data_IF_323621834259
#
_entry.id   IF_323621834259
#
_cell.length_a   1.000
_cell.length_b   1.000
_cell.length_c   1.000
_cell.angle_alpha   90.00
_cell.angle_beta   90.00
_cell.angle_gamma   90.00
#
_symmetry.space_group_name_H-M   'P 1'
#
loop_
_entity.id
_entity.type
_entity.pdbx_description
1 polymer ?
#
# COMPACT_ATOMS: atom_id res chain seq x y z
N UNK A 1 -12.73 4.65 20.23
CA UNK A 1 -12.47 3.01 19.43
C UNK A 1 -11.82 3.10 18.09
N UNK A 2 -10.47 2.81 18.23
CA UNK A 2 -9.62 3.84 16.80
C UNK A 2 -9.00 2.54 16.28
N UNK A 3 -9.90 2.49 14.71
CA UNK A 3 -8.61 1.30 13.88
C UNK A 3 -9.14 1.96 12.22
N UNK A 4 -8.17 2.53 11.25
CA UNK A 4 -7.59 1.46 11.07
C UNK A 4 -5.45 1.51 10.76
N UNK A 5 -4.97 0.20 11.08
CA UNK A 5 -3.48 0.36 10.56
C UNK A 5 -3.35 0.41 9.22
N UNK A 6 -3.56 1.49 8.57
CA UNK A 6 -2.57 1.57 7.28
C UNK A 6 -1.38 2.23 7.70
N UNK A 7 -0.40 1.40 7.68
CA UNK A 7 1.30 1.63 7.81
C UNK A 7 1.50 2.06 6.67
N UNK A 8 1.88 3.33 6.19
CA UNK A 8 2.58 3.90 4.99
C UNK A 8 1.93 3.16 4.27
N UNK A 9 1.55 3.61 2.60
CA UNK A 9 1.46 3.14 1.76
C UNK A 9 2.49 2.12 0.92
N UNK A 10 2.53 0.99 2.01
CA UNK A 10 3.18 -0.28 1.77
C UNK A 10 1.75 -0.35 0.87
N UNK A 11 1.99 -0.25 -0.24
CA UNK A 11 1.25 -1.07 -1.66
C UNK A 11 1.52 -2.24 -1.80
N UNK A 12 0.94 -3.07 -0.70
CA UNK A 12 0.68 -4.30 -0.66
C UNK A 12 0.32 -4.84 -1.56
N UNK A 13 1.12 -5.03 -2.74
CA UNK A 13 0.50 -5.71 -3.61
C UNK A 13 0.24 -6.50 -3.16
N UNK A 14 -1.33 -6.91 -3.29
CA UNK A 14 -2.20 -7.86 -3.27
C UNK A 14 -1.83 -9.18 -3.62
N UNK A 15 -0.69 -9.56 -3.24
CA UNK A 15 -0.90 -10.57 -3.14
C UNK A 15 -2.32 -11.39 -4.05
N UNK A 16 -2.31 -11.72 -5.00
CA UNK A 16 -3.26 -12.50 -5.47
C UNK A 16 -2.64 -13.51 -5.29
N UNK A 17 -2.32 -14.12 -4.37
CA UNK A 17 -1.88 -15.50 -3.69
C UNK A 17 -3.18 -16.47 -4.35
N UNK A 18 -2.89 -16.70 -5.72
CA UNK A 18 -3.84 -17.77 -6.23
C UNK A 18 -3.80 -18.77 -5.30
N UNK A 19 -4.82 -18.43 -4.57
CA UNK A 19 -5.65 -19.72 -3.42
C UNK A 19 -6.38 -20.30 -4.66
N UNK A 20 -5.71 -21.56 -4.73
CA UNK A 20 -5.72 -22.85 -5.88
C UNK A 20 -7.70 -22.47 -5.89
N UNK A 21 -8.25 -22.14 -7.44
CA UNK A 21 -9.25 -22.66 -7.78
C UNK A 21 -10.35 -23.37 -6.94
N UNK A 22 -10.72 -22.56 -6.04
CA UNK A 22 -12.39 -22.79 -5.34
C UNK A 22 -12.75 -21.60 -5.34
N UNK A 23 -13.46 -21.35 -6.94
CA UNK A 23 -14.44 -21.26 -7.20
C UNK A 23 -15.28 -21.21 -5.32
N UNK A 24 -15.61 -20.30 -5.08
CA UNK A 24 -15.67 -20.92 -3.21
C UNK A 24 -17.28 -20.85 -3.35
N UNK A 25 -17.82 -21.70 -3.15
CA UNK A 25 -19.69 -21.91 -3.28
C UNK A 25 -20.29 -21.19 -1.78
N UNK A 26 -18.97 -21.00 -1.19
CA UNK A 26 -19.30 -20.74 0.37
C UNK A 26 -18.34 -19.48 0.84
N UNK A 27 -18.76 -18.88 1.69
CA UNK A 27 -18.44 -17.62 2.70
C UNK A 27 -16.71 -17.80 3.19
N UNK A 28 -15.54 -17.19 2.30
CA UNK A 28 -14.65 -17.06 3.06
C UNK A 28 -14.23 -16.67 4.33
N UNK A 29 -13.74 -16.69 5.38
CA UNK A 29 -13.26 -16.04 6.31
C UNK A 29 -11.72 -15.96 7.05
N UNK A 30 -11.23 -14.66 7.25
CA UNK A 30 -10.04 -15.17 6.93
C UNK A 30 -9.20 -13.88 7.94
N UNK A 31 -8.50 -14.07 9.24
CA UNK A 31 -8.04 -14.01 10.33
C UNK A 31 -6.38 -13.86 9.82
N UNK A 32 -5.64 -12.52 9.83
CA UNK A 32 -4.67 -11.85 9.81
C UNK A 32 -3.62 -11.08 11.13
N UNK A 33 -2.57 -12.41 11.40
CA UNK A 33 -1.51 -11.67 12.25
C UNK A 33 -0.07 -11.31 11.65
N UNK A 34 0.57 -10.48 11.93
CA UNK A 34 2.05 -10.48 11.54
C UNK A 34 2.73 -9.22 11.64
N UNK A 35 3.68 -8.71 11.25
CA UNK A 35 4.33 -7.85 11.40
C UNK A 35 5.16 -7.20 10.30
N UNK A 36 5.52 -5.90 10.12
CA UNK A 36 5.93 -5.04 9.24
C UNK A 36 6.99 -4.14 9.86
N UNK A 37 8.24 -4.29 9.09
CA UNK A 37 9.30 -3.37 9.51
C UNK A 37 9.47 -2.16 8.24
N UNK A 38 9.18 -0.88 8.28
CA UNK A 38 9.09 -0.36 6.91
C UNK A 38 9.77 1.30 7.74
N UNK A 39 10.29 2.28 6.40
CA UNK A 39 10.22 3.80 7.19
C UNK A 39 8.96 3.87 7.42
N UNK A 40 9.39 4.91 8.69
CA UNK A 40 8.49 5.62 9.33
C UNK A 40 6.96 6.33 8.46
N UNK A 41 7.78 7.39 7.83
CA UNK A 41 6.98 7.50 5.91
C UNK A 41 7.91 7.40 4.91
N UNK A 42 7.64 7.89 3.91
CA UNK A 42 8.18 7.71 2.18
C UNK A 42 9.42 8.46 2.00
N UNK A 43 10.85 8.33 2.56
CA UNK A 43 11.43 9.06 2.13
C UNK A 43 12.52 9.10 3.74
N UNK A 44 11.78 8.28 4.82
CA UNK A 44 12.40 8.62 6.02
C UNK A 44 13.72 7.54 6.05
N UNK A 45 14.75 8.44 6.26
CA UNK A 45 15.69 7.17 6.94
C UNK A 45 15.18 6.52 8.30
N UNK A 46 14.56 6.76 9.19
CA UNK A 46 13.84 6.54 10.59
C UNK A 46 13.23 5.29 10.28
N UNK A 47 13.27 3.98 10.87
CA UNK A 47 12.51 2.75 10.67
C UNK A 47 11.43 2.56 11.47
N UNK A 48 10.16 1.82 11.88
CA UNK A 48 9.48 1.42 12.38
C UNK A 48 8.99 -0.14 12.15
N UNK A 49 9.03 -0.94 13.29
CA UNK A 49 8.28 -2.19 13.12
C UNK A 49 7.30 -1.70 14.11
N UNK A 50 5.96 -1.89 13.09
CA UNK A 50 4.87 -2.50 14.05
C UNK A 50 4.02 -3.56 13.99
N UNK A 51 3.10 -4.20 14.51
CA UNK A 51 1.94 -5.41 14.42
C UNK A 51 0.93 -5.22 13.07
N UNK A 52 0.84 -6.24 12.59
CA UNK A 52 -0.14 -6.16 11.92
C UNK A 52 -0.91 -6.87 12.25
N UNK A 53 -2.32 -6.51 12.44
CA UNK A 53 -3.38 -7.29 12.79
C UNK A 53 -4.26 -6.97 11.69
N UNK A 54 -5.44 -7.95 11.35
CA UNK A 54 -6.80 -7.89 10.18
C UNK A 54 -7.30 -8.84 9.85
N UNK A 55 -7.99 -9.15 8.46
CA UNK A 55 -8.94 -9.87 8.52
C UNK A 55 -10.36 -9.23 7.38
N UNK A 56 -10.89 -10.07 6.78
CA UNK A 56 -11.48 -10.35 5.83
C UNK A 56 -12.59 -11.22 6.23
N UNK A 57 -13.86 -11.10 5.32
CA UNK A 57 -14.55 -12.23 4.87
C UNK A 57 -14.95 -11.88 3.31
N UNK A 58 -15.49 -12.61 2.78
CA UNK A 58 -15.99 -12.77 1.24
C UNK A 58 -16.85 -13.71 0.75
N UNK A 59 -18.17 -13.18 0.18
CA UNK A 59 -19.25 -13.97 -0.26
C UNK A 59 -18.68 -14.55 -1.71
N UNK A 60 -19.37 -15.74 -1.65
CA UNK A 60 -19.22 -16.19 -3.35
C UNK A 60 -19.18 -15.81 -4.05
N UNK A 61 -20.50 -14.61 -4.78
CA UNK A 61 -20.47 -13.43 -4.84
C UNK A 61 -19.42 -12.60 -5.49
N UNK A 62 -18.16 -12.92 -4.78
CA UNK A 62 -16.90 -11.86 -4.72
C UNK A 62 -17.14 -10.70 -3.88
N UNK A 63 -17.89 -10.24 -3.16
CA UNK A 63 -18.34 -9.16 -2.75
C UNK A 63 -17.60 -9.46 -0.93
N UNK A 64 -16.67 -8.21 -0.69
CA UNK A 64 -16.12 -8.07 0.46
C UNK A 64 -15.94 -7.30 1.49
N UNK A 65 -15.34 -7.47 2.66
CA UNK A 65 -15.20 -6.78 3.57
C UNK A 65 -13.73 -7.19 4.27
N UNK A 66 -12.59 -5.93 3.64
CA UNK A 66 -11.61 -6.38 4.35
C UNK A 66 -10.91 -5.51 5.16
N UNK A 67 -10.39 -5.31 6.34
CA UNK A 67 -9.48 -4.66 7.17
C UNK A 67 -8.51 -3.42 6.70
N UNK A 68 -7.86 -3.85 5.46
CA UNK A 68 -6.84 -2.89 4.82
C UNK A 68 -7.61 -2.21 3.66
N UNK A 69 -8.68 -2.63 2.67
CA UNK A 69 -9.04 -2.14 1.72
C UNK A 69 -10.53 -1.63 1.84
N UNK A 70 -11.24 -2.13 2.58
CA UNK A 70 -12.51 -1.63 3.29
C UNK A 70 -13.29 -2.76 2.44
N UNK A 71 -14.29 -1.88 1.92
CA UNK A 71 -15.53 -2.69 1.16
C UNK A 71 -15.99 -2.69 0.06
N UNK A 72 -15.72 -4.12 -0.68
CA UNK A 72 -15.82 -3.98 -2.09
C UNK A 72 -16.04 -5.39 -2.84
N UNK A 73 -16.23 -5.51 -4.11
CA UNK A 73 -16.48 -6.28 -4.97
C UNK A 73 -15.51 -6.70 -5.87
N UNK A 74 -14.71 -8.26 -5.84
CA UNK A 74 -14.04 -8.56 -6.91
C UNK A 74 -14.42 -9.72 -8.04
N UNK A 75 -13.76 -9.91 -9.11
CA UNK A 75 -13.71 -11.48 -9.50
C UNK A 75 -12.56 -11.63 -10.02
N UNK A 76 -12.21 -13.08 -9.71
CA UNK A 76 -11.13 -13.80 -10.06
C UNK A 76 -11.37 -14.49 -11.29
N UNK A 77 -10.83 -14.24 -12.32
CA UNK A 77 -11.47 -15.42 -13.69
C UNK A 77 -9.73 -15.55 -14.40
N UNK A 78 -10.09 -16.78 -14.82
CA UNK A 78 -8.64 -17.12 -15.70
C UNK A 78 -7.68 -16.08 -16.21
N UNK A 79 -8.04 -15.76 -17.13
CA UNK A 79 -7.08 -14.48 -18.14
C UNK A 79 -7.63 -13.01 -17.06
N UNK A 80 -8.32 -12.74 -16.65
CA UNK A 80 -8.41 -11.39 -16.03
C UNK A 80 -8.80 -11.33 -14.68
N UNK A 81 -8.55 -10.18 -13.70
CA UNK A 81 -8.99 -9.97 -12.60
C UNK A 81 -9.58 -9.00 -12.40
N UNK A 82 -10.46 -8.17 -11.63
CA UNK A 82 -11.09 -7.11 -11.71
C UNK A 82 -11.72 -7.19 -10.45
N UNK A 83 -11.63 -5.42 -9.57
CA UNK A 83 -11.55 -5.24 -8.19
C UNK A 83 -12.68 -3.93 -8.19
N UNK A 84 -13.41 -3.11 -7.57
CA UNK A 84 -13.55 -2.42 -7.10
C UNK A 84 -14.00 -2.24 -5.26
N UNK A 85 -13.35 -1.10 -4.53
CA UNK A 85 -13.90 -0.95 -3.09
C UNK A 85 -13.49 0.22 -2.70
N UNK A 86 -14.60 0.94 -2.10
CA UNK A 86 -14.41 2.24 -0.44
C UNK A 86 -13.69 1.60 0.40
N UNK A 87 -12.88 3.10 0.75
CA UNK A 87 -11.82 2.35 1.88
C UNK A 87 -11.16 3.81 2.43
N UNK A 88 -10.37 3.69 3.50
CA UNK A 88 -9.36 5.03 3.61
C UNK A 88 -7.80 4.85 3.03
N UNK A 89 -7.89 5.87 3.01
CA UNK A 89 -6.08 6.52 2.96
C UNK A 89 -5.13 5.90 3.36
N UNK A 90 -3.57 6.14 3.15
CA UNK A 90 -2.93 6.46 4.24
C UNK A 90 -2.78 7.65 4.78
N UNK A 91 -2.14 7.92 5.53
CA UNK A 91 -2.01 9.24 6.49
C UNK A 91 -0.94 9.03 6.77
N UNK A 92 -0.65 10.23 7.34
CA UNK A 92 0.70 10.34 7.87
C UNK A 92 0.79 11.47 9.07
N UNK A 93 1.72 11.22 9.92
CA UNK A 93 1.48 12.44 11.54
C UNK A 93 2.30 13.43 11.45
N UNK A 94 2.32 13.97 11.22
CA UNK A 94 3.97 15.20 11.79
C UNK A 94 4.38 15.38 12.70
N UNK A 95 4.01 14.18 13.91
CA UNK A 95 5.15 13.93 14.97
C UNK A 95 5.06 12.79 15.55
N UNK A 96 5.72 12.01 16.28
CA UNK A 96 5.88 10.99 16.29
C UNK A 96 4.67 10.06 17.47
N UNK A 97 4.09 9.50 16.93
CA UNK A 97 2.86 8.80 17.49
C UNK A 97 2.72 7.42 17.43
N UNK A 98 3.15 6.53 18.48
CA UNK A 98 3.37 5.01 18.60
C UNK A 98 3.97 4.66 17.13
N UNK A 99 3.71 3.76 16.43
CA UNK A 99 3.68 3.10 15.26
C UNK A 99 4.02 4.25 14.03
N UNK A 100 3.65 5.36 14.28
CA UNK A 100 3.27 6.55 13.08
C UNK A 100 4.17 7.77 13.29
N UNK A 101 4.59 8.57 12.34
CA UNK A 101 4.57 9.78 11.87
C UNK A 101 6.12 9.96 12.64
N UNK A 102 6.56 11.25 12.48
CA UNK A 102 8.20 11.51 13.13
C UNK A 102 8.38 12.86 13.07
N UNK A 103 8.98 12.97 14.60
CA UNK A 103 8.74 14.42 15.16
C UNK A 103 9.68 15.09 14.05
N UNK A 104 10.66 14.92 12.73
CA UNK A 104 11.19 15.56 11.94
C UNK A 104 10.13 16.01 10.94
N UNK A 105 9.10 15.60 10.78
CA UNK A 105 8.17 16.12 10.14
C UNK A 105 7.20 17.76 10.67
N UNK A 106 7.43 17.42 11.98
CA UNK A 106 7.03 18.78 13.07
C UNK A 106 6.69 20.51 12.04
N UNK A 107 5.73 20.84 12.22
CA UNK A 107 5.41 21.93 10.98
C UNK A 107 4.38 21.68 9.79
N UNK A 108 5.39 20.53 9.30
CA UNK A 108 4.15 19.98 8.06
C UNK A 108 2.83 19.86 7.78
N UNK A 109 2.16 19.64 9.15
CA UNK A 109 0.59 19.52 9.23
C UNK A 109 0.20 17.63 9.16
N UNK A 110 -0.67 17.08 9.64
CA UNK A 110 -0.88 15.59 9.57
C UNK A 110 -1.77 15.25 8.37
N UNK A 111 -1.57 14.49 7.34
CA UNK A 111 -2.11 13.76 6.44
C UNK A 111 -3.21 13.25 7.04
N UNK A 112 -4.68 13.46 7.02
CA UNK A 112 -5.13 12.33 7.97
C UNK A 112 -5.85 11.61 6.18
N UNK A 113 -6.10 10.17 7.23
CA UNK A 113 -7.09 9.76 6.48
C UNK A 113 -8.25 9.75 6.02
N UNK A 114 -8.74 9.83 5.06
CA UNK A 114 -9.78 10.57 4.58
C UNK A 114 -10.27 8.91 3.28
N UNK A 115 -12.01 9.31 2.98
CA UNK A 115 -11.95 8.22 2.36
C UNK A 115 -11.69 8.10 0.62
N UNK A 116 -11.58 6.86 0.06
CA UNK A 116 -10.69 6.32 -1.02
C UNK A 116 -12.07 5.40 -2.17
N UNK A 117 -11.97 5.82 -3.31
CA UNK A 117 -12.52 4.39 -3.84
C UNK A 117 -10.92 4.02 -4.34
N UNK A 118 -10.62 2.67 -4.54
CA UNK A 118 -10.11 1.79 -5.66
C UNK A 118 -10.51 1.08 -6.83
N UNK A 119 -9.40 0.88 -7.83
CA UNK A 119 -9.78 -0.18 -8.81
C UNK A 119 -8.57 -0.54 -9.16
N UNK A 120 -8.82 -2.75 -8.84
CA UNK A 120 -7.96 -3.35 -9.00
C UNK A 120 -8.19 -3.62 -10.31
N UNK A 121 -6.99 -4.47 -11.45
CA UNK A 121 -7.02 -5.18 -12.73
C UNK A 121 -5.80 -5.45 -12.72
N UNK A 122 -6.02 -7.22 -12.82
CA UNK A 122 -4.60 -7.58 -13.29
C UNK A 122 -5.38 -8.81 -14.69
N UNK A 123 -4.21 -9.17 -15.89
CA UNK A 123 -3.88 -9.69 -16.55
C UNK A 123 -2.85 -10.60 -16.29
N UNK A 124 -3.01 -11.95 -16.81
CA UNK A 124 -2.56 -13.63 -16.61
C UNK A 124 -2.49 -13.49 -18.49
N UNK A 125 -1.17 -13.64 -18.46
CA UNK A 125 0.12 -13.66 -19.66
C UNK A 125 0.62 -15.28 -19.49
N UNK A 126 0.47 -16.17 -19.37
CA UNK A 126 0.91 -17.58 -18.84
C UNK A 126 1.30 -17.33 -17.90
N UNK A 127 2.99 -17.51 -17.44
CA UNK A 127 3.65 -17.18 -15.97
C UNK A 127 3.63 -15.63 -15.78
N UNK A 128 3.56 -14.96 -16.47
CA UNK A 128 3.46 -13.15 -16.27
C UNK A 128 2.30 -12.52 -15.99
N UNK A 129 1.75 -11.74 -14.82
CA UNK A 129 0.40 -11.06 -14.29
C UNK A 129 1.37 -10.04 -14.13
N UNK A 130 0.51 -9.32 -15.27
CA UNK A 130 0.07 -7.44 -15.30
C UNK A 130 -0.81 -7.21 -14.55
N UNK A 131 -0.39 -5.89 -13.55
CA UNK A 131 -1.12 -5.52 -12.45
C UNK A 131 -1.23 -4.54 -12.65
N UNK A 132 -2.79 -3.41 -12.59
CA UNK A 132 -2.78 -1.91 -11.93
C UNK A 132 -4.09 -1.94 -10.97
N UNK A 133 -3.16 -1.10 -9.94
CA UNK A 133 -4.24 -0.59 -8.70
C UNK A 133 -4.14 1.08 -9.29
N UNK A 134 -5.35 1.29 -9.15
CA UNK A 134 -5.97 3.06 -8.96
C UNK A 134 -6.19 3.23 -7.58
N UNK A 135 -5.93 4.49 -7.38
CA UNK A 135 -7.05 5.35 -6.06
C UNK A 135 -7.25 6.44 -6.76
N UNK A 136 -8.37 7.25 -5.94
CA UNK A 136 -8.68 8.27 -5.78
C UNK A 136 -8.99 8.20 -4.57
N UNK A 137 -8.10 9.19 -3.74
CA UNK A 137 -8.94 10.22 -2.32
C UNK A 137 -9.18 11.04 -2.36
N UNK A 138 -10.55 11.33 -1.44
CA UNK A 138 -11.45 12.76 -1.75
C UNK A 138 -10.86 13.58 -1.10
N UNK A 139 -11.51 14.59 -1.19
CA UNK A 139 -10.77 15.70 -0.73
C UNK A 139 -11.67 15.57 1.15
N UNK A 140 -10.71 16.00 2.22
CA UNK A 140 -10.85 16.35 3.35
C UNK A 140 -11.68 17.86 4.08
N UNK A 141 -10.64 18.14 3.68
CA UNK A 141 -10.62 19.60 4.18
C UNK A 141 -10.32 20.94 2.50
N UNK A 142 -11.05 21.55 2.83
CA UNK A 142 -10.67 22.73 2.08
C UNK A 142 -9.86 24.05 2.41
N UNK A 143 -10.21 23.68 4.09
CA UNK A 143 -8.96 25.27 4.20
C UNK A 143 -7.81 24.70 4.61
N UNK A 144 -7.45 22.78 4.19
CA UNK A 144 -5.69 22.21 4.62
C UNK A 144 -5.25 21.48 3.25
N UNK A 145 -5.53 22.90 2.20
CA UNK A 145 -4.68 22.64 0.74
C UNK A 145 -3.50 21.74 1.03
N UNK A 146 -2.61 21.69 1.66
CA UNK A 146 -1.19 21.21 1.46
C UNK A 146 -1.85 19.85 1.87
N UNK A 147 -2.10 19.35 2.41
CA UNK A 147 -2.31 18.10 3.09
C UNK A 147 -3.80 17.41 3.09
N UNK A 148 -5.02 18.06 2.81
CA UNK A 148 -6.28 17.65 2.38
C UNK A 148 -7.19 17.50 1.08
N UNK A 149 -6.23 18.15 -0.07
CA UNK A 149 -6.95 17.76 -1.35
C UNK A 149 -6.76 16.36 -1.96
N UNK A 150 -8.16 16.33 -2.51
CA UNK A 150 -8.49 15.09 -3.52
C UNK A 150 -7.23 14.73 -4.46
N UNK A 151 -6.83 13.48 -4.42
CA UNK A 151 -5.76 13.15 -4.88
C UNK A 151 -5.92 11.94 -5.47
N UNK A 152 -4.65 11.42 -6.90
CA UNK A 152 -4.89 10.04 -7.70
C UNK A 152 -3.44 9.46 -7.31
N UNK A 153 -3.74 8.33 -7.15
CA UNK A 153 -2.41 7.22 -7.36
C UNK A 153 -2.50 6.41 -8.02
N UNK A 154 -1.78 5.76 -8.83
CA UNK A 154 -1.47 4.65 -9.81
C UNK A 154 -0.23 3.49 -9.53
N UNK A 155 -0.48 2.26 -9.21
CA UNK A 155 0.88 1.34 -9.19
C UNK A 155 0.67 0.66 -10.73
N UNK A 156 1.27 0.23 -11.30
CA UNK A 156 1.44 -0.61 -12.44
C UNK A 156 2.39 -1.56 -12.23
N UNK A 157 2.24 -2.91 -12.26
CA UNK A 157 3.41 -4.14 -12.12
C UNK A 157 3.44 -5.26 -12.56
N UNK A 158 4.35 -6.05 -13.12
CA UNK A 158 4.61 -7.12 -13.72
C UNK A 158 5.56 -8.28 -12.71
N UNK A 159 4.67 -9.43 -12.55
CA UNK A 159 5.14 -10.10 -11.78
C UNK A 159 5.41 -11.63 -12.22
N UNK A 160 6.38 -12.80 -11.81
CA UNK A 160 5.77 -13.71 -12.41
C UNK A 160 6.43 -14.55 -10.81
N UNK A 161 5.66 -16.23 -10.95
CA UNK A 161 6.19 -16.80 -10.47
C UNK A 161 7.86 -17.58 -10.60
N UNK A 162 8.89 -17.18 -9.64
CA UNK A 162 10.48 -18.00 -9.47
C UNK A 162 10.34 -19.36 -9.07
N UNK A 163 8.90 -19.98 -8.05
CA UNK A 163 9.87 -21.10 -7.78
C UNK A 163 8.03 -21.19 -7.03
N UNK A 164 7.38 -22.41 -7.22
CA UNK A 164 6.32 -23.16 -7.07
C UNK A 164 6.89 -24.45 -6.34
N UNK A 165 6.85 -25.09 -5.52
CA UNK A 165 7.07 -26.75 -5.20
C UNK A 165 6.69 -27.09 -2.89
N UNK A 166 7.47 -27.75 -2.79
CA UNK A 166 6.83 -28.16 -1.20
C UNK A 166 7.30 -26.99 -0.18
N UNK A 167 8.33 -26.07 -0.71
CA UNK A 167 8.66 -25.18 0.30
C UNK A 167 7.35 -23.70 0.21
N UNK A 168 6.46 -23.74 -0.45
CA UNK A 168 5.60 -22.68 -0.97
C UNK A 168 6.08 -22.26 -2.14
N UNK A 169 5.36 -21.16 -2.49
CA UNK A 169 5.54 -20.15 -3.75
C UNK A 169 6.35 -19.31 -3.49
N UNK A 170 7.38 -18.73 -4.56
CA UNK A 170 8.14 -17.44 -4.51
C UNK A 170 7.74 -16.37 -5.66
N UNK A 171 6.96 -15.58 -5.47
CA UNK A 171 6.79 -14.45 -6.81
C UNK A 171 7.69 -13.48 -6.75
N UNK A 172 8.57 -13.33 -7.95
CA UNK A 172 9.05 -11.57 -8.19
C UNK A 172 8.08 -10.98 -8.92
N UNK A 173 8.36 -9.53 -8.75
CA UNK A 173 7.34 -8.45 -8.84
C UNK A 173 8.62 -7.11 -9.40
N UNK A 174 8.39 -6.76 -10.76
CA UNK A 174 8.80 -5.14 -10.41
C UNK A 174 7.37 -4.28 -10.47
N UNK A 175 7.82 -2.88 -10.27
CA UNK A 175 6.98 -2.10 -10.12
C UNK A 175 6.76 -0.37 -10.40
N UNK A 176 6.05 0.31 -11.15
CA UNK A 176 6.41 2.08 -10.89
C UNK A 176 4.96 2.26 -10.43
N UNK A 177 5.45 3.53 -9.83
CA UNK A 177 4.15 4.21 -8.91
C UNK A 177 4.33 5.93 -9.35
N UNK A 178 3.17 6.17 -9.45
CA UNK A 178 2.15 7.09 -10.42
C UNK A 178 1.79 7.98 -9.10
N UNK A 179 1.64 9.82 -9.00
CA UNK A 179 0.69 10.38 -9.10
C UNK A 179 0.30 11.51 -9.52
N UNK A 180 -0.89 11.82 -9.42
CA UNK A 180 -1.27 13.44 -10.19
C UNK A 180 -0.27 14.89 -9.24
N UNK A 181 -0.15 15.81 -9.77
CA UNK A 181 0.14 16.77 -9.16
C UNK A 181 -0.15 17.02 -7.30
N UNK A 182 -1.25 16.47 -6.91
CA UNK A 182 -2.02 17.09 -5.93
C UNK A 182 -1.26 15.60 -4.84
N UNK A 183 -1.45 14.10 -5.26
CA UNK A 183 -0.96 13.51 -4.37
C UNK A 183 0.64 13.77 -4.36
N UNK A 184 1.17 14.08 -5.37
CA UNK A 184 2.88 14.41 -5.00
C UNK A 184 3.14 15.42 -4.30
N UNK A 185 1.88 16.39 -4.52
CA UNK A 185 2.47 17.85 -3.56
C UNK A 185 1.88 17.32 -2.07
N UNK A 186 1.22 16.59 -2.00
CA UNK A 186 0.62 16.13 -0.76
C UNK A 186 1.83 15.62 0.58
N UNK A 187 2.25 14.48 -0.50
CA UNK A 187 3.54 13.36 0.20
C UNK A 187 4.50 14.20 0.52
N UNK A 188 5.24 14.81 -0.46
CA UNK A 188 6.66 15.63 -1.17
C UNK A 188 6.77 17.16 -1.46
N UNK A 189 5.74 17.59 -1.76
CA UNK A 189 5.63 19.16 -1.34
C UNK A 189 6.05 19.80 -0.12
N UNK A 190 6.53 21.12 -0.04
CA UNK A 190 6.73 21.90 1.18
C UNK A 190 6.54 23.26 0.29
N UNK A 191 4.79 23.47 0.69
CA UNK A 191 4.45 25.08 0.73
C UNK A 191 5.63 25.95 1.24
N UNK A 192 4.93 27.34 0.92
CA UNK A 192 5.79 28.23 1.89
C UNK A 192 5.34 28.22 3.24
N UNK A 193 3.64 28.43 3.70
CA UNK A 193 3.45 27.87 4.98
C UNK A 193 3.94 27.13 5.75
N UNK A 194 3.82 25.87 5.14
CA UNK A 194 4.27 24.63 5.60
C UNK A 194 6.83 25.33 6.16
N UNK A 195 7.11 25.82 4.92
CA UNK A 195 8.46 25.90 4.94
C UNK A 195 8.81 26.88 6.34
N UNK A 196 8.09 27.90 6.54
CA UNK A 196 7.84 29.25 7.40
C UNK A 196 7.72 28.48 9.09
N UNK A 197 7.32 26.98 9.21
CA UNK A 197 6.83 26.68 10.63
C UNK A 197 7.74 25.34 10.73
N UNK A 198 8.55 24.79 9.54
CA UNK A 198 9.06 23.72 9.62
C UNK A 198 10.13 23.68 9.78
N UNK A 199 11.67 22.95 9.75
CA UNK A 199 12.93 22.58 9.06
C UNK A 199 13.32 22.90 8.11
N UNK A 200 11.87 22.76 6.95
CA UNK A 200 12.05 22.25 5.35
C UNK A 200 11.93 23.11 4.65
N UNK A 201 13.21 23.39 3.13
CA UNK A 201 12.87 24.24 2.72
C UNK A 201 11.42 23.95 1.57
N UNK A 202 10.91 25.22 1.10
CA UNK A 202 9.99 24.94 0.18
C UNK A 202 10.54 24.26 -1.23
N UNK A 203 9.51 23.60 -1.22
CA UNK A 203 9.62 22.42 -2.62
C UNK A 203 8.06 22.20 -3.54
N UNK A 204 8.48 22.85 -4.66
CA UNK A 204 7.32 22.55 -5.30
C UNK A 204 7.41 20.85 -6.10
N UNK A 205 6.66 20.21 -6.05
CA UNK A 205 6.30 18.67 -6.52
C UNK A 205 5.31 18.76 -7.52
N UNK A 206 5.83 18.17 -8.22
CA UNK A 206 4.72 17.95 -9.61
C UNK A 206 4.44 16.33 -10.16
N UNK A 207 3.40 16.08 -10.35
CA UNK A 207 3.08 15.05 -10.91
C UNK A 207 3.60 14.04 -11.90
N UNK A 208 3.37 12.91 -11.80
CA UNK A 208 4.21 12.06 -12.92
C UNK A 208 4.68 10.60 -11.71
N UNK A 209 5.71 10.01 -12.23
CA UNK A 209 6.30 8.94 -11.91
C UNK A 209 7.20 8.94 -9.83
N UNK A 210 6.60 8.54 -9.51
CA UNK A 210 6.51 8.27 -7.58
C UNK A 210 7.70 7.21 -7.34
N UNK A 211 7.83 6.55 -7.81
CA UNK A 211 8.79 5.19 -7.50
C UNK A 211 8.63 4.20 -8.57
N UNK A 212 9.90 3.41 -8.60
CA UNK A 212 10.02 2.71 -9.56
C UNK A 212 11.07 1.10 -8.03
N UNK A 213 9.94 0.23 -7.93
CA UNK A 213 10.74 -0.77 -6.88
C UNK A 213 10.54 -2.12 -7.74
N UNK A 214 11.00 -3.17 -6.94
CA UNK A 214 11.07 -4.64 -6.83
C UNK A 214 10.20 -5.23 -5.87
N UNK A 215 9.64 -6.46 -5.47
CA UNK A 215 9.16 -7.11 -4.92
C UNK A 215 9.56 -8.98 -5.08
N UNK A 216 9.56 -9.29 -3.64
CA UNK A 216 9.90 -10.54 -3.58
C UNK A 216 8.69 -11.35 -2.57
N UNK A 217 7.90 -11.78 -2.85
CA UNK A 217 6.43 -12.40 -2.20
C UNK A 217 7.02 -14.14 -2.02
N UNK A 218 7.25 -14.51 -0.90
CA UNK A 218 7.18 -15.85 -0.44
C UNK A 218 6.18 -16.04 0.62
N UNK A 219 5.39 -17.24 -0.21
CA UNK A 219 4.16 -17.80 0.35
C UNK A 219 4.10 -19.19 0.75
N UNK A 220 3.76 -19.61 1.94
CA UNK A 220 3.71 -21.40 2.54
C UNK A 220 2.23 -21.94 3.33
N UNK A 221 1.37 -22.24 2.28
CA UNK A 221 -0.25 -23.11 3.18
C UNK A 221 1.32 -24.04 4.21
N UNK A 222 0.10 -24.25 5.51
CA UNK A 222 0.87 -25.42 6.36
C UNK A 222 -0.17 -25.90 7.44
N UNK A 223 -0.51 -27.39 6.88
CA UNK A 223 -2.21 -27.33 7.63
C UNK A 223 -3.05 -27.20 6.52
N UNK A 224 -4.17 -27.10 6.88
CA UNK A 224 -5.95 -26.89 6.03
C UNK A 224 -6.06 -25.56 6.48
N UNK A 225 -5.94 -24.66 7.34
CA UNK A 225 -6.12 -23.41 7.47
C UNK A 225 -5.22 -22.23 7.57
N UNK A 226 -3.73 -22.69 7.72
CA UNK A 226 -2.79 -21.41 8.30
C UNK A 226 -1.85 -21.63 6.54
N UNK A 227 -1.34 -20.05 6.42
CA UNK A 227 -0.59 -19.68 5.29
C UNK A 227 0.35 -19.03 6.37
N UNK A 228 1.38 -18.47 5.81
CA UNK A 228 2.77 -17.53 6.32
C UNK A 228 2.57 -16.79 4.85
N UNK A 229 3.00 -15.72 4.59
CA UNK A 229 3.65 -14.89 3.88
C UNK A 229 4.63 -13.94 4.27
N UNK A 230 5.45 -13.99 3.57
CA UNK A 230 6.71 -12.72 4.22
C UNK A 230 6.54 -12.46 2.34
N UNK A 231 6.86 -10.60 2.36
CA UNK A 231 6.94 -9.59 1.39
C UNK A 231 8.28 -9.00 1.71
N UNK A 232 9.30 -8.78 1.03
CA UNK A 232 10.40 -7.95 0.73
C UNK A 232 10.13 -7.06 -0.04
N UNK A 233 10.50 -5.55 -0.51
CA UNK A 233 10.10 -4.79 -1.06
C UNK A 233 11.23 -3.64 -0.74
N UNK A 234 11.37 -2.87 -1.87
CA UNK A 234 12.31 -1.93 -2.52
C UNK A 234 11.83 -1.38 -3.54
N UNK A 235 11.77 -0.09 -3.05
CA UNK A 235 11.50 1.13 -4.03
C UNK A 235 12.05 2.23 -4.04
N UNK A 236 12.65 2.57 -5.21
CA UNK A 236 13.55 4.06 -5.35
C UNK A 236 12.48 5.04 -5.63
N UNK A 237 12.56 6.19 -4.87
CA UNK A 237 12.24 7.34 -5.26
C UNK A 237 12.75 8.03 -5.96
N UNK A 238 11.61 8.74 -7.07
CA UNK A 238 11.91 9.55 -8.75
C UNK A 238 11.88 10.59 -8.40
N UNK A 239 12.25 11.67 -9.54
CA UNK A 239 11.95 12.98 -9.84
C UNK A 239 11.53 13.51 -8.95
N UNK A 240 10.50 14.74 -8.60
CA UNK A 240 10.37 15.67 -8.02
C UNK A 240 9.95 15.17 -6.22
N UNK A 241 9.34 13.72 -6.16
CA UNK A 241 9.26 13.31 -4.59
C UNK A 241 10.57 12.48 -4.42
N UNK A 242 11.64 12.19 -5.37
CA UNK A 242 13.01 11.76 -4.65
C UNK A 242 13.65 13.24 -4.11
N UNK A 243 13.41 14.24 -4.78
CA UNK A 243 14.17 15.38 -4.75
C UNK A 243 13.47 16.12 -3.78
N UNK A 244 12.82 16.34 -3.30
CA UNK A 244 12.33 16.21 -1.80
C UNK A 244 13.24 16.48 -0.54
N UNK A 245 12.88 17.64 -0.02
CA UNK A 245 13.61 17.92 1.37
C UNK A 245 13.10 16.90 2.59
N UNK A 246 11.96 16.40 3.13
CA UNK A 246 11.47 15.27 3.20
C UNK A 246 12.04 14.25 3.00
N UNK A 247 12.79 13.82 2.00
CA UNK A 247 13.79 12.61 1.66
C UNK A 247 14.74 12.39 2.51
N UNK A 248 15.18 11.31 3.27
CA UNK A 248 16.22 11.29 3.68
C UNK A 248 17.49 10.76 2.59
N UNK A 249 16.16 9.27 2.64
CA UNK A 249 16.69 7.99 1.70
C UNK A 249 16.08 8.05 0.67
N UNK A 250 16.14 7.58 -0.91
CA UNK A 250 15.90 7.62 -1.59
C UNK A 250 15.39 6.01 -1.99
N UNK A 251 15.77 5.13 -1.95
CA UNK A 251 15.61 3.69 -1.31
C UNK A 251 15.29 3.19 -0.47
N UNK A 252 14.01 3.11 -0.30
CA UNK A 252 13.31 2.88 0.87
C UNK A 252 12.85 1.25 0.55
N UNK A 253 12.96 0.63 1.73
CA UNK A 253 13.21 -0.81 1.99
C UNK A 253 11.92 -1.08 3.20
N UNK A 254 11.06 -2.24 3.05
CA UNK A 254 10.51 -3.26 3.66
C UNK A 254 10.57 -4.21 3.34
N UNK A 255 9.74 -4.96 4.98
CA UNK A 255 9.49 -6.52 5.40
C UNK A 255 8.48 -6.60 6.00
N UNK A 256 7.30 -7.00 5.16
CA UNK A 256 6.20 -7.75 5.81
C UNK A 256 6.06 -9.15 6.25
N UNK A 257 6.00 -9.40 7.22
CA UNK A 257 5.36 -11.45 7.38
C UNK A 257 4.38 -11.50 8.53
N UNK A 258 3.27 -12.52 7.43
CA UNK A 258 2.28 -12.47 8.58
C UNK A 258 1.91 -13.77 8.10
N UNK A 259 0.45 -14.39 9.32
CA UNK A 259 0.34 -15.76 9.33
C UNK A 259 -1.48 -15.38 9.24
N UNK A 260 -1.79 -16.24 8.45
CA UNK A 260 -3.22 -16.19 7.98
C UNK A 260 -4.01 -17.51 8.22
N UNK A 261 -5.25 -17.11 8.89
CA UNK A 261 -5.98 -18.43 9.09
C UNK A 261 -7.06 -18.26 8.82
N UNK A 262 -7.56 -19.61 7.68
CA UNK A 262 -9.00 -19.52 6.48
C UNK A 262 -9.92 -20.41 7.02
N UNK A 263 -10.97 -19.76 7.83
CA UNK A 263 -11.85 -20.88 8.20
C UNK A 263 -12.53 -21.87 7.17
#
# INVERSE_FOLDING_TARGET
>A
MSVPYRLLSLSCACLLLSANDLRAEDWQYRLNAGVANAPRYSGASERTTAPLLGGSITSPGGFFIDTQKGLGWAHDGDAFDFGVYVGASAARKDHRSGFKGSDKLEGMGSIKSRPLVGLDAAYHLGPLTLAANFEHAFEEDKDEPDTGSANNHLKLSLGTPLYKGRFGELTGSINSQFGDGDYVRTWYGVSQAQASRSQFRAHKASGGLVSRGAELAWSMPFGEHWSLATVLAADYLSNDAGDSPLVDKRLQTSVVSQMTYTF
#
